data_IF_882065973407
#
_entry.id   IF_882065973407
#
_cell.length_a   1.000
_cell.length_b   1.000
_cell.length_c   1.000
_cell.angle_alpha   90.00
_cell.angle_beta   90.00
_cell.angle_gamma   90.00
#
_symmetry.space_group_name_H-M   'P 1'
#
loop_
_entity.id
_entity.type
_entity.pdbx_description
1 polymer ?
#
# COMPACT_ATOMS: atom_id res chain seq x y z
N UNK A 1 -30.82 -16.91 -20.30
CA UNK A 1 -30.00 -16.01 -19.72
C UNK A 1 -29.99 -15.70 -18.47
N UNK A 2 -29.41 -16.20 -17.66
CA UNK A 2 -29.94 -15.49 -15.92
C UNK A 2 -29.56 -14.35 -15.39
N UNK A 3 -30.97 -13.14 -15.64
CA UNK A 3 -30.79 -11.93 -15.49
C UNK A 3 -29.92 -11.69 -14.50
N UNK A 4 -29.20 -11.20 -13.51
CA UNK A 4 -28.55 -10.87 -12.46
C UNK A 4 -29.13 -9.85 -12.17
N UNK A 5 -30.18 -10.76 -10.57
CA UNK A 5 -30.65 -9.85 -9.83
C UNK A 5 -29.95 -8.91 -8.63
N UNK A 6 -28.92 -9.40 -8.28
CA UNK A 6 -27.90 -9.21 -7.21
C UNK A 6 -27.48 -7.54 -6.79
N UNK A 7 -26.69 -6.69 -5.88
CA UNK A 7 -26.70 -5.55 -5.62
C UNK A 7 -25.55 -5.25 -6.51
N UNK A 8 -25.50 -3.87 -7.30
CA UNK A 8 -24.67 -4.06 -8.35
C UNK A 8 -23.49 -3.22 -7.68
N UNK A 9 -21.85 -2.78 -8.11
CA UNK A 9 -20.98 -2.42 -7.70
C UNK A 9 -21.11 -0.88 -7.76
N UNK A 10 -20.73 -0.02 -6.74
CA UNK A 10 -21.07 1.31 -6.56
C UNK A 10 -20.41 1.80 -8.06
N UNK A 11 -19.09 1.75 -7.86
CA UNK A 11 -17.72 2.29 -8.52
C UNK A 11 -18.33 1.96 -10.42
N UNK A 12 -18.49 1.03 -10.54
CA UNK A 12 -18.73 0.18 -11.98
C UNK A 12 -19.70 -0.28 -12.31
N UNK A 13 -20.64 0.05 -11.33
CA UNK A 13 -22.55 -0.95 -12.01
C UNK A 13 -22.23 -2.36 -12.30
N UNK A 14 -21.49 -2.86 -12.16
CA UNK A 14 -21.27 -4.29 -12.94
C UNK A 14 -21.66 -5.75 -11.72
N UNK A 15 -21.89 -6.61 -11.99
CA UNK A 15 -22.70 -7.90 -11.13
C UNK A 15 -21.65 -7.76 -9.64
N UNK A 16 -22.05 -7.58 -8.44
CA UNK A 16 -21.06 -7.50 -7.59
C UNK A 16 -21.48 -8.92 -6.97
N UNK A 17 -20.09 -9.09 -6.74
CA UNK A 17 -19.60 -10.82 -5.92
C UNK A 17 -19.62 -10.26 -4.02
N UNK A 18 -20.66 -9.97 -3.64
CA UNK A 18 -20.55 -9.72 -2.36
C UNK A 18 -19.36 -9.66 -1.29
N UNK A 19 -19.02 -8.39 -1.45
CA UNK A 19 -18.05 -7.83 -0.17
C UNK A 19 -18.85 -6.83 0.44
N UNK A 20 -19.43 -6.58 1.61
CA UNK A 20 -19.98 -5.02 2.36
C UNK A 20 -18.53 -4.57 2.78
N UNK A 21 -17.72 -4.12 2.16
CA UNK A 21 -16.66 -3.64 2.97
C UNK A 21 -17.35 -2.29 3.80
N UNK A 22 -17.26 -2.42 5.24
CA UNK A 22 -17.47 -1.04 6.43
C UNK A 22 -17.30 -0.05 5.97
N UNK A 23 -16.82 0.08 4.97
CA UNK A 23 -16.27 1.75 4.97
C UNK A 23 -16.56 2.43 3.34
N UNK A 24 -17.21 0.97 2.57
CA UNK A 24 -17.43 1.23 0.70
C UNK A 24 -18.59 0.68 0.76
N UNK A 25 -18.93 0.08 1.24
CA UNK A 25 -20.81 -0.58 0.82
C UNK A 25 -20.77 -1.79 0.10
N UNK A 26 -21.02 -2.35 -1.20
CA UNK A 26 -21.08 -3.09 -2.01
C UNK A 26 -20.36 -2.60 -3.21
N UNK A 27 -18.71 -3.23 -3.29
CA UNK A 27 -18.19 -2.74 -4.60
C UNK A 27 -17.52 -4.15 -4.97
N UNK A 28 -17.13 -4.52 -6.55
CA UNK A 28 -17.11 -5.94 -7.40
C UNK A 28 -15.51 -6.02 -6.69
N UNK A 29 -14.98 -7.71 -6.83
CA UNK A 29 -13.92 -8.19 -6.76
C UNK A 29 -12.98 -6.84 -7.71
N UNK A 30 -13.30 -7.14 -9.24
CA UNK A 30 -12.28 -6.47 -10.06
C UNK A 30 -11.84 -4.77 -9.24
N UNK A 31 -12.95 -3.45 -8.62
CA UNK A 31 -12.67 -2.64 -8.18
C UNK A 31 -11.84 -2.83 -6.73
N UNK A 32 -12.18 -3.70 -6.02
CA UNK A 32 -11.11 -4.24 -5.18
C UNK A 32 -9.72 -4.49 -5.59
N UNK A 33 -9.82 -5.21 -6.54
CA UNK A 33 -8.03 -5.31 -7.26
C UNK A 33 -7.62 -4.06 -7.79
N UNK A 34 -8.49 -2.96 -8.53
CA UNK A 34 -7.72 -2.03 -8.85
C UNK A 34 -7.83 -0.98 -7.96
N UNK A 35 -7.99 -1.11 -6.62
CA UNK A 35 -7.53 -0.18 -5.33
C UNK A 35 -6.51 -0.81 -4.86
N UNK A 36 -6.31 -2.20 -4.88
CA UNK A 36 -5.03 -2.97 -3.95
C UNK A 36 -4.26 -2.63 -5.04
N UNK A 37 -4.02 -2.82 -6.15
CA UNK A 37 -2.91 -1.99 -7.23
C UNK A 37 -2.31 -0.86 -7.26
N UNK A 38 -3.34 0.17 -6.93
CA UNK A 38 -3.22 1.65 -6.89
C UNK A 38 -2.44 1.83 -5.30
N UNK A 39 -2.81 0.82 -4.02
CA UNK A 39 -2.29 1.30 -3.23
C UNK A 39 -0.39 0.24 -3.03
N UNK A 40 -0.75 -1.07 -4.07
CA UNK A 40 0.41 -1.58 -3.66
C UNK A 40 1.62 -0.69 -4.58
N UNK A 41 1.07 0.07 -5.55
CA UNK A 41 2.32 1.16 -6.53
C UNK A 41 2.77 2.30 -5.40
N UNK A 42 1.90 2.51 -4.29
CA UNK A 42 2.09 3.43 -3.46
C UNK A 42 3.28 2.99 -2.59
N UNK A 43 3.07 1.58 -2.28
CA UNK A 43 3.56 1.40 -1.48
C UNK A 43 5.56 0.90 -1.71
N UNK A 44 5.08 0.27 -3.05
CA UNK A 44 6.36 0.40 -3.96
C UNK A 44 7.22 1.28 -4.22
N UNK A 45 6.57 2.60 -4.02
CA UNK A 45 7.40 4.34 -4.54
C UNK A 45 7.73 4.46 -3.04
N UNK A 46 7.31 4.14 -1.78
CA UNK A 46 7.62 4.65 -0.62
C UNK A 46 9.04 3.35 -0.58
N UNK A 47 9.06 1.98 -0.61
CA UNK A 47 9.97 1.66 -0.47
C UNK A 47 11.32 1.70 -1.04
N UNK A 48 10.97 2.07 -2.30
CA UNK A 48 12.17 2.38 -3.67
C UNK A 48 12.84 4.05 -2.65
N UNK A 49 12.20 4.66 -2.52
CA UNK A 49 12.30 5.93 -0.97
C UNK A 49 13.35 5.64 0.29
N UNK A 50 13.18 5.04 0.68
CA UNK A 50 13.34 4.53 1.71
C UNK A 50 14.83 3.20 1.26
N UNK A 51 14.86 2.62 0.77
CA UNK A 51 15.63 2.04 0.01
C UNK A 51 16.89 2.96 -0.37
N UNK A 52 16.58 4.03 -1.34
CA UNK A 52 17.85 4.74 -1.31
C UNK A 52 17.98 5.76 -0.07
N UNK A 53 17.35 6.14 0.59
CA UNK A 53 17.70 6.96 2.18
C UNK A 53 18.34 5.88 2.60
N UNK A 54 18.12 4.54 3.33
CA UNK A 54 19.05 4.03 3.73
C UNK A 54 20.22 3.50 3.06
N UNK A 55 20.85 3.36 1.72
CA UNK A 55 21.82 3.21 0.81
C UNK A 55 22.62 4.93 0.84
N UNK A 56 22.17 5.57 0.99
CA UNK A 56 22.53 6.84 1.18
C UNK A 56 23.70 7.10 2.92
N UNK A 57 22.56 6.59 3.70
CA UNK A 57 23.11 6.61 5.12
C UNK A 57 24.40 5.90 5.07
N UNK A 58 24.53 3.75 4.69
CA UNK A 58 25.54 3.46 4.82
C UNK A 58 26.81 3.50 4.30
N UNK A 59 26.70 4.17 3.17
CA UNK A 59 27.72 4.50 2.50
C UNK A 59 28.59 5.82 2.74
N UNK A 60 27.77 7.02 3.56
CA UNK A 60 27.90 8.21 4.37
C UNK A 60 28.51 8.00 5.30
N UNK A 61 28.28 6.65 5.99
CA UNK A 61 28.93 6.49 7.79
C UNK A 61 29.92 6.13 6.95
N UNK A 62 30.50 5.63 5.99
CA UNK A 62 31.46 4.75 5.88
C UNK A 62 33.25 6.08 5.39
N UNK A 63 32.52 7.02 4.70
CA UNK A 63 33.12 8.06 4.74
C UNK A 63 34.07 8.98 5.82
N UNK A 64 34.24 8.61 7.18
CA UNK A 64 34.72 8.74 8.52
C UNK A 64 35.22 7.92 9.20
N UNK A 65 36.57 8.08 9.12
CA UNK A 65 37.22 7.52 10.65
C UNK A 65 36.71 8.34 11.58
N UNK A 66 35.61 8.48 12.43
CA UNK A 66 35.79 8.95 13.71
C UNK A 66 34.44 9.14 13.70
N UNK A 67 33.59 8.30 14.84
CA UNK A 67 32.05 8.95 15.06
C UNK A 67 31.44 7.62 15.72
N UNK A 68 31.88 6.82 16.98
CA UNK A 68 30.88 6.16 17.79
C UNK A 68 30.04 7.12 18.11
N UNK A 69 28.34 7.33 17.09
CA UNK A 69 27.39 8.29 17.87
C UNK A 69 25.98 7.22 17.52
N UNK A 70 26.24 6.19 18.82
CA UNK A 70 24.58 5.56 19.03
C UNK A 70 24.02 6.26 19.47
N UNK A 71 22.93 6.40 18.64
CA UNK A 71 21.66 6.52 19.41
C UNK A 71 20.22 5.78 19.29
N UNK A 72 20.44 5.14 20.65
CA UNK A 72 19.04 4.39 20.82
C UNK A 72 18.07 5.14 21.39
N UNK A 73 17.04 5.43 20.72
CA UNK A 73 15.95 6.16 20.87
C UNK A 73 14.96 4.76 21.17
N UNK A 74 15.14 4.01 22.17
CA UNK A 74 14.07 3.44 22.74
C UNK A 74 12.81 4.29 23.35
N UNK A 75 12.08 4.73 23.23
CA UNK A 75 10.76 4.73 23.85
C UNK A 75 10.47 3.66 24.47
N UNK A 76 9.69 3.22 25.49
CA UNK A 76 8.95 2.57 26.41
C UNK A 76 9.71 3.29 28.01
#
# INVERSE_FOLDING_TARGET
MSTYRGPRCRSCNGPCWQWKGSVWGYTCAACIAEHQHAAAERADARDQKARKRNHSKLFSDNASPGGLQGGVGAMI
#
